data_IF_579237091490
#
_entry.id   IF_579237091490
#
_cell.length_a   1.000
_cell.length_b   1.000
_cell.length_c   1.000
_cell.angle_alpha   90.00
_cell.angle_beta   90.00
_cell.angle_gamma   90.00
#
_symmetry.space_group_name_H-M   'P 1'
#
loop_
_entity.id
_entity.type
_entity.pdbx_description
1 polymer ?
#
# COMPACT_ATOMS: atom_id res chain seq x y z
N UNK A 1 44.99 11.24 15.63
CA UNK A 1 43.98 11.64 16.25
C UNK A 1 42.55 10.81 16.85
N UNK A 2 42.74 9.54 17.18
CA UNK A 2 41.54 8.79 17.64
C UNK A 2 40.28 8.86 17.73
N UNK A 3 39.25 9.09 16.66
CA UNK A 3 38.24 9.14 17.10
C UNK A 3 37.40 8.69 18.10
N UNK A 4 36.41 9.13 18.55
CA UNK A 4 35.63 8.56 19.82
C UNK A 4 34.70 7.41 18.97
N UNK A 5 34.67 6.09 19.80
CA UNK A 5 33.85 5.51 19.11
C UNK A 5 32.95 5.27 18.84
N UNK A 6 32.03 6.20 19.79
CA UNK A 6 30.36 6.61 19.41
C UNK A 6 30.59 7.49 18.10
N UNK A 7 31.58 8.24 18.13
CA UNK A 7 31.41 9.68 16.43
C UNK A 7 31.21 8.45 15.51
N UNK A 8 32.51 7.61 15.47
CA UNK A 8 32.30 6.87 14.40
C UNK A 8 31.16 6.28 13.50
N UNK A 9 30.16 5.30 15.01
CA UNK A 9 29.15 4.74 14.35
C UNK A 9 28.19 5.55 13.98
N UNK A 10 27.94 6.79 14.33
CA UNK A 10 26.67 8.07 14.02
C UNK A 10 27.24 8.58 12.65
N UNK A 11 28.38 8.92 12.53
CA UNK A 11 28.86 9.28 10.89
C UNK A 11 28.59 7.74 10.40
N UNK A 12 28.56 6.66 10.41
CA UNK A 12 28.76 5.88 9.59
C UNK A 12 26.85 5.94 9.11
N UNK A 13 26.20 5.67 10.22
CA UNK A 13 24.64 5.77 10.07
C UNK A 13 23.89 6.95 9.32
N UNK A 14 24.66 8.02 9.69
CA UNK A 14 23.86 9.11 8.59
C UNK A 14 24.36 8.87 7.19
N UNK A 15 25.74 8.44 6.79
CA UNK A 15 26.41 7.98 5.70
C UNK A 15 25.40 6.56 4.96
N UNK A 16 25.02 5.99 5.53
CA UNK A 16 24.14 4.60 5.63
C UNK A 16 22.57 5.49 5.15
N UNK A 17 22.17 6.18 6.03
CA UNK A 17 20.87 6.74 5.28
C UNK A 17 20.96 7.83 4.15
N UNK A 18 21.49 8.28 4.28
CA UNK A 18 21.84 9.18 2.47
C UNK A 18 22.19 8.27 1.57
N UNK A 19 22.82 7.81 1.64
CA UNK A 19 23.05 6.35 0.72
C UNK A 19 21.39 5.35 0.23
N UNK A 20 20.64 5.04 0.97
CA UNK A 20 19.62 4.13 0.64
C UNK A 20 18.60 5.00 1.09
N UNK A 21 18.24 6.23 1.45
CA UNK A 21 17.31 7.07 1.33
C UNK A 21 16.93 7.98 0.37
N UNK A 22 17.85 8.29 -0.24
CA UNK A 22 18.36 9.62 -1.00
C UNK A 22 19.11 9.29 -2.47
N UNK A 23 20.66 8.85 -2.43
CA UNK A 23 21.16 8.30 -3.79
C UNK A 23 20.70 7.33 -4.44
N UNK A 24 20.41 6.07 -4.35
CA UNK A 24 20.41 4.63 -4.70
C UNK A 24 18.67 5.69 -5.51
N UNK A 25 17.57 5.74 -4.88
CA UNK A 25 16.46 6.03 -4.94
C UNK A 25 16.47 7.10 -6.24
N UNK A 26 17.26 7.65 -5.85
CA UNK A 26 17.83 9.12 -7.23
C UNK A 26 18.34 8.71 -8.63
N UNK A 27 19.07 8.15 -8.08
CA UNK A 27 19.73 7.34 -9.13
C UNK A 27 18.65 6.52 -10.12
N UNK A 28 17.78 5.20 -9.38
CA UNK A 28 17.05 4.63 -10.40
C UNK A 28 15.38 5.65 -10.32
N UNK A 29 15.41 6.75 -10.22
CA UNK A 29 14.41 7.34 -10.72
C UNK A 29 14.82 7.65 -12.23
N UNK A 30 15.96 8.55 -11.99
CA UNK A 30 16.78 9.04 -12.95
C UNK A 30 16.87 8.17 -14.02
N UNK A 31 16.85 6.35 -14.01
CA UNK A 31 17.02 5.51 -14.64
C UNK A 31 18.72 5.65 -15.27
N UNK A 32 19.61 6.17 -13.76
CA UNK A 32 20.88 6.09 -14.29
C UNK A 32 21.75 5.01 -15.09
N UNK A 33 22.45 4.90 -15.88
CA UNK A 33 22.62 4.09 -16.93
C UNK A 33 23.96 3.34 -16.21
N UNK A 34 24.44 3.51 -14.96
CA UNK A 34 25.18 2.96 -14.21
C UNK A 34 24.96 1.71 -13.62
N UNK A 35 23.37 1.26 -13.80
CA UNK A 35 22.96 -0.02 -13.92
C UNK A 35 21.99 -0.66 -15.51
N UNK A 36 21.94 -1.86 -15.27
CA UNK A 36 21.19 -2.15 -16.95
C UNK A 36 20.42 -1.94 -16.87
N UNK A 37 19.50 -2.18 -15.40
CA UNK A 37 18.32 -2.39 -14.95
C UNK A 37 17.84 -2.11 -13.51
N UNK A 38 16.87 -0.90 -13.05
CA UNK A 38 16.62 -0.94 -12.00
C UNK A 38 15.64 -1.47 -11.39
N UNK A 39 15.94 -2.44 -11.09
CA UNK A 39 14.31 -3.47 -10.52
C UNK A 39 13.34 -2.79 -9.42
N UNK A 40 14.07 -2.10 -9.09
CA UNK A 40 13.88 -0.98 -7.48
C UNK A 40 13.84 0.09 -7.31
N UNK A 41 12.70 0.89 -6.66
CA UNK A 41 12.74 2.50 -6.89
C UNK A 41 12.45 3.03 -5.39
N UNK A 42 12.29 2.23 -4.25
CA UNK A 42 11.76 2.83 -3.30
C UNK A 42 13.12 2.72 -2.01
N UNK A 43 13.25 3.11 -1.46
CA UNK A 43 13.95 3.18 -0.34
C UNK A 43 14.51 2.19 0.33
N UNK A 44 13.27 1.11 1.04
CA UNK A 44 13.19 0.26 1.62
C UNK A 44 13.42 -0.73 0.94
N UNK A 45 13.02 -1.09 -0.28
CA UNK A 45 13.61 -1.94 -1.29
C UNK A 45 15.37 -1.91 -1.61
N UNK A 46 15.57 -0.55 -1.66
CA UNK A 46 17.39 -0.98 -1.34
C UNK A 46 18.04 -1.10 0.13
N UNK A 47 17.28 -0.53 0.78
CA UNK A 47 17.80 -0.90 2.20
C UNK A 47 17.47 -2.85 2.62
N UNK A 48 16.93 -3.02 1.57
CA UNK A 48 16.51 -4.75 2.29
C UNK A 48 17.48 -5.51 1.28
N UNK A 49 17.58 -5.07 0.31
CA UNK A 49 18.47 -5.92 -0.69
C UNK A 49 19.92 -5.72 -0.32
N UNK A 50 20.48 -4.58 0.21
CA UNK A 50 21.56 -4.21 0.88
C UNK A 50 21.89 -5.12 1.80
N UNK A 51 20.91 -5.02 2.72
CA UNK A 51 21.04 -5.35 4.37
C UNK A 51 20.99 -7.29 4.35
N UNK A 52 20.15 -7.84 3.58
CA UNK A 52 19.92 -9.26 3.09
C UNK A 52 21.65 -9.95 2.40
N UNK A 53 22.12 -9.19 1.48
CA UNK A 53 23.57 -9.31 1.12
C UNK A 53 24.78 -9.10 1.56
N UNK A 54 24.53 -7.70 2.57
CA UNK A 54 25.98 -7.88 3.28
C UNK A 54 25.89 -8.65 4.46
N UNK A 55 25.06 -8.26 5.37
CA UNK A 55 24.51 -8.47 6.66
C UNK A 55 24.14 -10.29 6.52
N UNK A 56 22.77 -10.57 6.14
CA UNK A 56 22.08 -11.42 6.15
C UNK A 56 22.16 -13.12 5.82
N UNK A 57 23.44 -12.81 4.78
CA UNK A 57 24.51 -13.47 4.27
C UNK A 57 23.30 -15.02 3.69
N UNK A 58 23.25 -15.57 4.43
CA UNK A 58 22.32 -16.78 3.57
C UNK A 58 20.59 -17.36 4.35
N UNK A 59 20.32 -15.89 5.09
CA UNK A 59 19.21 -15.47 5.89
C UNK A 59 19.15 -14.04 5.53
N UNK A 60 17.84 -13.74 5.34
CA UNK A 60 16.77 -12.50 5.70
C UNK A 60 17.82 -11.73 7.23
N UNK A 61 17.66 -10.73 7.00
CA UNK A 61 18.66 -9.40 7.64
C UNK A 61 18.09 -9.16 8.72
N UNK A 62 16.67 -9.39 9.05
CA UNK A 62 15.58 -9.08 9.93
C UNK A 62 15.87 -10.92 10.83
N UNK A 63 16.54 -11.37 11.00
CA UNK A 63 17.05 -12.36 11.65
C UNK A 63 18.11 -12.58 11.84
N UNK A 64 18.89 -11.58 11.63
CA UNK A 64 20.68 -11.04 12.23
C UNK A 64 20.63 -9.52 12.84
N UNK A 65 19.65 -8.58 13.00
CA UNK A 65 20.02 -7.62 13.43
C UNK A 65 18.87 -7.61 14.27
N UNK A 66 18.40 -7.04 15.12
CA UNK A 66 17.15 -6.24 15.59
C UNK A 66 16.97 -5.04 15.25
N UNK A 67 15.47 -4.79 14.66
CA UNK A 67 14.74 -3.79 14.13
C UNK A 67 14.94 -2.42 15.29
N UNK A 68 14.99 -1.42 14.63
CA UNK A 68 15.25 -0.99 13.83
C UNK A 68 16.70 -0.61 13.43
N UNK A 69 17.13 -1.60 11.56
CA UNK A 69 18.65 -1.87 11.72
C UNK A 69 19.85 -0.61 11.53
N UNK A 70 19.06 0.67 11.73
CA UNK A 70 20.40 1.70 12.14
C UNK A 70 20.60 1.92 12.89
N UNK A 71 20.15 2.02 13.68
CA UNK A 71 19.96 1.91 15.33
C UNK A 71 20.90 0.59 15.99
N UNK A 72 21.02 -0.55 15.15
CA UNK A 72 21.57 -1.77 15.65
C UNK A 72 22.41 -2.70 15.18
N UNK A 73 22.86 -2.06 14.41
CA UNK A 73 23.93 -2.33 13.13
C UNK A 73 25.63 -2.08 13.97
N UNK A 74 26.32 -3.12 14.34
CA UNK A 74 27.94 -2.55 14.60
C UNK A 74 28.38 -1.62 13.89
N UNK A 75 29.36 -1.16 13.89
CA UNK A 75 30.43 -0.59 12.86
C UNK A 75 30.68 -1.27 11.66
N UNK A 76 31.35 -2.77 11.80
CA UNK A 76 31.52 -3.57 10.82
C UNK A 76 30.39 -3.69 9.26
N UNK A 77 29.06 -3.80 10.20
CA UNK A 77 27.61 -4.03 9.11
C UNK A 77 27.73 -2.72 8.99
N UNK A 78 27.77 -1.56 9.05
CA UNK A 78 27.16 -0.40 8.78
C UNK A 78 28.51 -0.26 7.67
N UNK A 79 29.43 -0.61 7.96
CA UNK A 79 30.75 -0.49 7.08
C UNK A 79 30.73 -1.48 5.43
N UNK A 80 29.93 -2.74 6.29
CA UNK A 80 29.62 -3.20 5.02
C UNK A 80 28.53 -2.97 4.16
N UNK A 81 27.43 -2.62 4.98
CA UNK A 81 26.65 -2.04 3.87
C UNK A 81 26.30 -0.70 2.97
N UNK A 82 27.34 0.27 3.66
CA UNK A 82 28.09 1.12 2.83
C UNK A 82 28.41 0.89 1.81
N UNK A 83 29.52 -0.19 1.93
CA UNK A 83 30.63 -0.63 1.39
C UNK A 83 29.32 -1.03 0.11
N UNK A 84 28.53 -2.41 -0.11
CA UNK A 84 27.62 -2.67 -1.29
C UNK A 84 27.03 -1.48 -1.88
N UNK A 85 26.23 -0.41 -0.72
CA UNK A 85 25.51 0.47 -1.37
C UNK A 85 26.15 1.01 -2.74
N UNK A 86 27.58 1.85 -2.13
CA UNK A 86 28.34 2.45 -2.96
C UNK A 86 28.94 1.61 -4.30
N UNK A 87 28.54 0.37 -4.25
CA UNK A 87 28.93 -0.24 -5.46
C UNK A 87 28.04 -0.76 -5.90
N UNK A 88 26.77 -0.52 -6.01
CA UNK A 88 25.45 -0.07 -6.47
C UNK A 88 25.46 0.81 -6.84
N UNK A 89 25.46 2.20 -6.25
CA UNK A 89 25.44 3.51 -7.20
C UNK A 89 26.69 3.70 -7.93
N UNK A 90 27.80 2.88 -8.01
CA UNK A 90 29.00 2.92 -8.89
C UNK A 90 29.10 1.99 -10.16
N UNK A 91 28.04 0.96 -10.15
CA UNK A 91 27.82 -0.01 -11.47
C UNK A 91 28.91 -1.36 -11.04
N UNK A 92 29.93 -1.22 -9.68
CA UNK A 92 30.53 -2.44 -9.23
C UNK A 92 30.30 -3.61 -9.17
N UNK A 93 28.31 -3.72 -8.66
CA UNK A 93 27.50 -4.34 -8.34
C UNK A 93 26.22 -4.62 -9.09
N UNK A 94 25.82 -5.54 -8.99
CA UNK A 94 24.89 -5.98 -10.18
C UNK A 94 23.46 -6.32 -9.28
N UNK A 95 22.45 -4.96 -9.28
CA UNK A 95 21.32 -4.95 -8.75
C UNK A 95 20.13 -5.70 -8.59
N UNK A 96 20.04 -6.28 -10.01
CA UNK A 96 19.59 -7.82 -10.37
C UNK A 96 19.29 -8.65 -9.81
N UNK A 97 21.28 -8.79 -9.84
CA UNK A 97 21.51 -10.24 -9.08
C UNK A 97 21.12 -10.21 -7.34
N UNK A 98 22.04 -9.33 -7.39
CA UNK A 98 21.27 -9.11 -5.49
C UNK A 98 20.03 -9.38 -5.04
N UNK A 99 18.84 -8.60 -5.66
CA UNK A 99 17.66 -8.46 -5.85
C UNK A 99 17.04 -10.13 -5.55
N UNK A 100 17.40 -10.60 -6.44
CA UNK A 100 17.46 -11.60 -7.20
C UNK A 100 17.38 -12.84 -6.03
N UNK A 101 18.52 -13.13 -5.20
CA UNK A 101 19.01 -13.38 -4.15
C UNK A 101 18.28 -12.92 -2.52
N UNK A 102 17.74 -12.37 -2.52
CA UNK A 102 17.39 -11.63 -1.41
C UNK A 102 15.70 -12.14 -1.43
N UNK A 103 15.44 -12.02 -2.88
CA UNK A 103 13.91 -12.81 -2.93
C UNK A 103 13.73 -14.11 -2.53
N UNK A 104 14.85 -15.00 -3.33
CA UNK A 104 15.36 -16.34 -2.71
C UNK A 104 14.87 -16.55 -1.45
N UNK A 105 16.24 -15.76 -1.17
CA UNK A 105 16.24 -16.50 0.68
C UNK A 105 15.48 -15.89 1.95
N UNK A 106 14.18 -14.95 1.14
CA UNK A 106 13.03 -14.83 1.36
C UNK A 106 11.59 -15.74 0.47
N UNK A 107 11.85 -16.76 0.04
CA UNK A 107 10.95 -17.80 -0.78
C UNK A 107 10.00 -16.67 -1.65
N UNK A 108 10.17 -15.75 -2.58
CA UNK A 108 10.32 -15.52 -3.47
C UNK A 108 10.60 -15.50 -4.81
N UNK A 109 10.41 -16.58 -5.52
CA UNK A 109 10.78 -17.16 -6.86
C UNK A 109 10.65 -15.68 -7.75
N UNK A 110 11.62 -15.59 -8.35
CA UNK A 110 12.21 -14.21 -9.34
C UNK A 110 11.68 -15.30 -10.59
N UNK A 111 11.24 -14.13 -11.34
CA UNK A 111 10.44 -14.94 -12.65
C UNK A 111 11.86 -14.47 -13.72
N UNK A 112 12.15 -16.03 -13.59
CA UNK A 112 13.60 -15.86 -14.66
C UNK A 112 13.40 -15.90 -16.03
N UNK A 113 14.40 -15.13 -16.44
CA UNK A 113 14.07 -14.62 -17.65
C UNK A 113 14.54 -15.89 -19.09
N UNK A 114 14.25 -16.58 -19.71
CA UNK A 114 13.87 -17.20 -20.48
C UNK A 114 14.90 -16.89 -21.81
N UNK A 115 15.91 -17.70 -21.94
CA UNK A 115 16.62 -17.43 -23.44
C UNK A 115 18.13 -17.39 -23.00
N UNK A 116 19.10 -18.39 -23.78
CA UNK A 116 18.85 -19.08 -24.42
C UNK A 116 19.32 -20.44 -23.87
N UNK A 117 19.81 -22.11 -24.50
CA UNK A 117 18.81 -22.31 -25.74
C UNK A 117 19.69 -23.94 -25.51
N UNK A 118 18.47 -25.15 -26.01
CA UNK A 118 19.03 -26.33 -26.31
C UNK A 118 17.60 -27.42 -26.48
N UNK A 119 17.10 -27.97 -27.11
CA UNK A 119 16.31 -28.53 -27.18
C UNK A 119 15.98 -29.75 -26.02
N UNK A 120 14.74 -29.99 -25.92
CA UNK A 120 14.00 -30.87 -25.63
C UNK A 120 12.51 -30.96 -24.96
N UNK A 121 11.83 -31.94 -25.73
CA UNK A 121 10.27 -32.51 -25.61
C UNK A 121 9.97 -32.28 -24.09
N UNK A 122 8.94 -31.39 -23.26
CA UNK A 122 8.01 -31.72 -22.71
C UNK A 122 6.72 -30.86 -22.14
N UNK A 123 5.24 -30.94 -22.34
CA UNK A 123 4.47 -30.18 -21.88
C UNK A 123 3.59 -30.26 -20.57
N UNK A 124 2.77 -29.47 -20.19
CA UNK A 124 2.98 -28.81 -19.00
C UNK A 124 2.17 -29.11 -17.87
N UNK A 125 2.68 -28.80 -16.41
CA UNK A 125 1.83 -28.64 -14.98
C UNK A 125 2.08 -27.56 -14.60
N UNK A 126 1.00 -26.62 -14.39
CA UNK A 126 0.32 -25.94 -13.71
C UNK A 126 0.49 -25.87 -12.17
N UNK A 127 0.99 -25.31 -11.19
CA UNK A 127 0.72 -24.64 -10.15
C UNK A 127 0.91 -23.75 -9.37
N UNK A 128 0.11 -22.93 -8.46
CA UNK A 128 -0.04 -22.11 -7.62
C UNK A 128 1.27 -20.81 -7.09
N UNK A 129 1.20 -19.92 -7.50
CA UNK A 129 1.98 -18.37 -6.90
C UNK A 129 1.10 -18.24 -5.39
N UNK A 130 1.23 -18.60 -4.66
CA UNK A 130 1.30 -17.70 -2.93
C UNK A 130 2.38 -16.62 -3.11
N UNK A 131 1.52 -15.32 -2.85
CA UNK A 131 2.45 -13.96 -2.26
C UNK A 131 2.16 -13.56 -1.03
N UNK A 132 3.20 -13.92 -0.31
CA UNK A 132 3.67 -13.91 0.78
C UNK A 132 3.75 -12.01 1.14
N UNK A 133 3.10 -11.58 2.02
CA UNK A 133 3.87 -10.52 2.96
C UNK A 133 5.15 -9.91 2.83
N UNK A 134 5.27 -8.98 2.58
CA UNK A 134 6.26 -7.94 3.62
C UNK A 134 6.06 -6.53 2.67
N UNK A 135 5.90 -5.81 4.31
CA UNK A 135 6.71 -4.41 3.82
C UNK A 135 5.39 -3.25 5.02
N UNK A 136 6.76 -3.30 6.40
CA UNK A 136 5.95 -3.12 7.65
C UNK A 136 7.41 -1.86 7.98
N UNK A 137 7.99 -1.88 7.33
CA UNK A 137 9.69 -0.49 7.61
C UNK A 137 9.91 -0.04 6.73
N UNK A 138 9.76 1.41 7.46
CA UNK A 138 10.29 2.94 7.43
C UNK A 138 9.47 3.60 6.19
N UNK A 139 9.03 5.17 6.88
CA UNK A 139 8.88 5.96 5.96
C UNK A 139 9.64 7.20 6.29
N UNK A 140 10.17 7.98 5.22
CA UNK A 140 9.29 9.41 5.15
C UNK A 140 9.47 9.72 3.66
N UNK A 141 8.26 10.61 3.64
CA UNK A 141 8.18 11.43 2.45
C UNK A 141 9.14 12.10 1.56
N UNK A 142 8.93 12.45 0.00
CA UNK A 142 8.79 14.07 0.19
C UNK A 142 7.95 14.55 -0.84
N UNK A 143 7.45 16.17 -0.38
CA UNK A 143 7.04 17.36 -1.17
C UNK A 143 6.94 17.33 -2.74
N UNK A 144 6.00 17.90 -3.11
CA UNK A 144 6.20 18.95 -4.22
C UNK A 144 4.65 18.96 -4.97
N UNK A 145 4.47 20.14 -5.72
CA UNK A 145 3.89 21.57 -5.31
C UNK A 145 2.63 21.40 -6.63
N UNK A 146 1.87 22.93 -6.65
CA UNK A 146 0.68 22.69 -6.53
C UNK A 146 0.37 22.68 -8.10
N UNK A 147 -0.50 22.42 -9.15
CA UNK A 147 -0.53 22.91 -10.53
C UNK A 147 -2.07 23.31 -10.28
N UNK A 148 -2.00 24.68 -11.16
CA UNK A 148 -3.13 25.98 -11.18
C UNK A 148 -4.13 25.35 -12.27
N UNK A 149 -5.88 25.30 -11.73
CA UNK A 149 -6.83 25.43 -12.84
C UNK A 149 -6.44 25.90 -14.46
N UNK A 150 -7.61 25.73 -14.88
CA UNK A 150 -8.58 26.37 -15.63
C UNK A 150 -10.13 25.98 -16.07
N UNK A 151 -10.83 26.65 -15.24
CA UNK A 151 -11.72 27.24 -15.42
C UNK A 151 -13.03 26.96 -16.87
N UNK A 152 -14.13 26.24 -16.10
CA UNK A 152 -15.34 26.31 -16.69
C UNK A 152 -15.97 27.62 -18.23
N UNK A 153 -16.02 26.95 -19.32
CA UNK A 153 -17.68 27.60 -20.22
C UNK A 153 -18.42 27.24 -19.48
N UNK A 154 -19.73 27.85 -19.28
CA UNK A 154 -20.83 27.51 -19.61
C UNK A 154 -21.83 27.99 -20.62
N UNK A 155 -22.55 27.82 -21.55
CA UNK A 155 -24.50 28.61 -21.73
C UNK A 155 -25.34 27.44 -21.69
N UNK A 156 -26.44 27.58 -20.84
CA UNK A 156 -27.54 28.00 -21.23
C UNK A 156 -28.33 26.74 -21.79
N UNK A 157 -29.33 26.27 -21.36
CA UNK A 157 -30.80 26.09 -21.29
C UNK A 157 -31.58 25.74 -22.65
N UNK A 158 -32.50 24.73 -23.04
CA UNK A 158 -34.19 25.25 -24.04
C UNK A 158 -34.37 23.52 -23.48
N UNK A 159 -35.68 24.05 -22.94
CA UNK A 159 -37.53 23.55 -22.54
C UNK A 159 -37.63 22.24 -23.34
N UNK A 160 -39.00 21.81 -22.42
CA UNK A 160 -39.13 20.53 -22.43
C UNK A 160 -39.81 20.14 -23.66
N UNK A 161 -40.27 18.83 -24.04
CA UNK A 161 -41.78 18.46 -23.46
C UNK A 161 -41.91 16.78 -23.12
N UNK A 162 -43.10 16.53 -22.13
CA UNK A 162 -43.71 15.49 -21.32
C UNK A 162 -44.21 14.06 -22.46
N UNK A 163 -44.17 12.62 -22.32
CA UNK A 163 -44.58 12.18 -21.18
C UNK A 163 -44.69 10.62 -21.76
N UNK A 164 -45.14 9.01 -21.20
CA UNK A 164 -45.19 8.93 -19.98
C UNK A 164 -44.62 7.36 -20.03
N UNK A 165 -44.06 6.71 -19.35
CA UNK A 165 -44.15 5.39 -18.25
C UNK A 165 -43.31 4.56 -18.35
N UNK A 166 -42.30 4.34 -17.32
CA UNK A 166 -41.74 2.85 -17.10
C UNK A 166 -41.64 2.77 -15.63
N UNK A 167 -42.51 2.36 -14.89
CA UNK A 167 -42.38 1.60 -12.95
C UNK A 167 -41.25 2.13 -12.21
N UNK A 168 -40.99 3.16 -11.52
CA UNK A 168 -39.95 3.04 -10.59
C UNK A 168 -40.15 1.59 -10.25
N UNK A 169 -38.59 0.94 -9.67
CA UNK A 169 -39.03 -0.11 -8.90
C UNK A 169 -39.45 1.09 -7.43
N UNK A 170 -39.53 0.87 -6.54
CA UNK A 170 -40.30 1.02 -4.90
C UNK A 170 -38.65 1.19 -4.28
N UNK A 171 -38.23 2.20 -4.19
CA UNK A 171 -37.33 2.60 -3.13
C UNK A 171 -38.04 3.38 -2.01
N UNK A 172 -38.53 2.68 -1.10
CA UNK A 172 -38.76 2.80 0.16
C UNK A 172 -37.47 3.13 1.03
N UNK A 173 -37.81 4.58 1.32
CA UNK A 173 -36.38 5.29 2.21
C UNK A 173 -36.23 4.05 3.46
N UNK A 174 -35.44 3.40 3.59
CA UNK A 174 -34.43 2.62 4.60
C UNK A 174 -34.07 3.11 5.60
N UNK A 175 -34.77 3.19 6.88
CA UNK A 175 -34.19 4.29 7.90
C UNK A 175 -32.53 4.15 8.48
N UNK A 176 -32.18 5.03 8.49
CA UNK A 176 -30.93 5.48 8.56
C UNK A 176 -30.27 4.23 10.09
N UNK A 177 -29.59 3.29 9.94
CA UNK A 177 -29.07 2.22 10.66
C UNK A 177 -28.60 2.96 11.72
N UNK A 178 -28.69 2.48 12.93
CA UNK A 178 -28.36 3.42 14.26
C UNK A 178 -26.83 2.69 14.63
N UNK A 179 -25.37 3.51 14.43
CA UNK A 179 -24.66 2.84 14.36
C UNK A 179 -23.86 3.20 16.14
N UNK A 180 -24.83 3.79 16.66
CA UNK A 180 -24.26 3.77 18.02
C UNK A 180 -23.83 2.43 19.49
N UNK A 181 -24.37 1.46 18.86
CA UNK A 181 -23.68 0.22 19.13
C UNK A 181 -22.18 0.17 18.98
N UNK A 182 -21.76 0.40 17.64
CA UNK A 182 -20.71 0.24 17.18
C UNK A 182 -19.58 1.59 17.51
N UNK A 183 -20.23 2.34 17.44
CA UNK A 183 -19.02 3.51 17.64
C UNK A 183 -18.87 3.40 19.68
N UNK A 184 -20.11 2.71 20.39
CA UNK A 184 -19.46 2.36 21.49
C UNK A 184 -18.86 1.20 22.32
N UNK A 185 -18.53 0.52 21.14
CA UNK A 185 -17.86 -0.87 20.97
C UNK A 185 -16.29 -0.38 20.67
N UNK A 186 -16.31 0.65 19.83
CA UNK A 186 -14.96 1.13 18.91
C UNK A 186 -14.68 1.76 20.27
N UNK A 187 -15.18 2.85 20.89
CA UNK A 187 -14.35 3.82 22.34
C UNK A 187 -13.79 2.97 23.33
N UNK A 188 -14.47 1.99 23.91
CA UNK A 188 -14.22 1.16 24.73
C UNK A 188 -13.18 0.27 24.86
N UNK A 189 -12.78 0.28 23.22
CA UNK A 189 -11.91 -1.19 22.57
C UNK A 189 -10.45 -0.57 22.92
N UNK A 190 -9.70 -1.89 23.45
CA UNK A 190 -7.86 -1.61 23.46
C UNK A 190 -7.11 -1.04 22.04
N UNK A 191 -7.89 -0.57 21.09
CA UNK A 191 -7.68 -0.56 19.44
C UNK A 191 -6.56 0.88 20.10
N UNK A 192 -5.91 0.83 19.26
CA UNK A 192 -4.74 2.11 18.69
C UNK A 192 -5.65 3.99 18.70
N UNK A 193 -5.78 4.63 18.85
CA UNK A 193 -6.41 5.99 18.87
C UNK A 193 -6.54 6.38 17.08
N UNK A 194 -5.79 5.85 16.29
CA UNK A 194 -5.60 5.52 14.77
C UNK A 194 -6.97 4.67 14.25
N UNK A 195 -6.41 3.26 14.58
CA UNK A 195 -7.76 2.37 14.40
C UNK A 195 -8.89 2.65 14.89
N UNK A 196 -9.92 3.32 16.13
CA UNK A 196 -10.41 4.16 16.84
C UNK A 196 -10.96 5.18 16.15
N UNK A 197 -10.20 5.99 15.77
CA UNK A 197 -10.52 6.64 14.62
C UNK A 197 -11.64 6.23 13.04
N UNK A 198 -10.46 5.47 12.80
CA UNK A 198 -10.52 5.01 11.08
C UNK A 198 -11.59 3.77 11.40
N UNK A 199 -12.04 3.06 12.32
CA UNK A 199 -13.45 2.51 12.29
C UNK A 199 -14.77 3.29 12.78
N UNK A 200 -14.58 4.42 13.21
CA UNK A 200 -15.33 5.19 13.83
C UNK A 200 -16.06 6.20 12.17
N UNK A 201 -15.13 6.21 11.85
CA UNK A 201 -14.88 7.14 10.50
C UNK A 201 -15.88 6.29 9.21
N UNK A 202 -15.85 4.41 9.22
CA UNK A 202 -16.17 3.88 8.42
C UNK A 202 -18.07 3.84 9.08
N UNK A 203 -18.20 4.11 10.03
CA UNK A 203 -19.61 4.00 10.54
C UNK A 203 -20.57 5.04 10.02
N UNK A 204 -19.98 6.30 9.73
CA UNK A 204 -20.26 7.67 9.20
C UNK A 204 -20.75 7.46 7.07
N UNK A 205 -20.41 6.26 6.90
CA UNK A 205 -20.48 5.82 5.19
C UNK A 205 -21.90 5.18 5.30
N UNK A 206 -22.83 5.82 4.82
CA UNK A 206 -24.26 5.26 3.90
C UNK A 206 -24.29 3.90 3.94
N UNK A 207 -25.28 3.38 3.90
CA UNK A 207 -25.65 1.80 3.48
C UNK A 207 -25.82 2.29 1.92
N UNK A 208 -25.30 1.92 0.88
CA UNK A 208 -25.59 1.87 -0.43
C UNK A 208 -24.47 2.61 -0.93
N UNK A 209 -23.67 3.51 0.20
CA UNK A 209 -22.62 3.97 -0.41
C UNK A 209 -21.31 3.36 -0.12
N UNK A 210 -20.26 3.72 -0.84
CA UNK A 210 -18.79 3.62 -0.49
C UNK A 210 -17.76 4.68 -0.52
N UNK A 211 -16.83 4.51 0.36
CA UNK A 211 -15.45 5.62 0.23
C UNK A 211 -14.34 4.47 -0.59
N UNK A 212 -12.92 4.91 -0.03
CA UNK A 212 -11.87 5.01 -0.95
C UNK A 212 -10.98 4.94 0.18
N UNK A 213 -9.87 4.22 -0.28
CA UNK A 213 -8.99 4.34 0.79
C UNK A 213 -8.18 5.58 0.99
N UNK A 214 -7.86 6.32 -0.11
CA UNK A 214 -7.18 7.30 -0.23
C UNK A 214 -8.03 8.53 0.19
N UNK A 215 -9.60 8.63 0.33
CA UNK A 215 -10.85 9.16 0.49
C UNK A 215 -10.48 9.44 1.91
N UNK A 216 -10.65 8.19 2.89
CA UNK A 216 -10.51 8.14 4.23
C UNK A 216 -8.69 8.64 4.54
N UNK A 217 -7.85 8.09 4.02
CA UNK A 217 -6.82 8.57 4.32
C UNK A 217 -6.32 10.12 4.30
N UNK A 218 -6.75 11.11 2.95
CA UNK A 218 -6.94 12.03 3.07
C UNK A 218 -7.79 12.83 4.49
N UNK A 219 -9.06 12.34 4.51
CA UNK A 219 -9.64 12.87 5.99
C UNK A 219 -8.95 12.98 7.17
N UNK A 220 -8.90 11.84 7.24
CA UNK A 220 -7.75 11.85 8.81
C UNK A 220 -6.32 12.38 8.77
N UNK A 221 -5.57 12.55 7.37
CA UNK A 221 -4.57 13.78 7.32
C UNK A 221 -5.00 14.62 7.47
N UNK A 222 -6.31 15.99 7.41
CA UNK A 222 -6.50 16.64 7.35
C UNK A 222 -7.19 16.84 9.30
N UNK A 223 -7.50 15.80 9.31
CA UNK A 223 -8.51 16.17 11.06
C UNK A 223 -7.62 16.19 11.77
N UNK A 224 -6.56 14.88 11.79
CA UNK A 224 -5.64 14.47 12.96
C UNK A 224 -4.12 14.27 12.50
N UNK A 225 -3.95 13.90 11.93
CA UNK A 225 -2.07 13.08 11.83
C UNK A 225 -2.23 12.80 10.44
N UNK A 226 -0.92 12.80 9.60
CA UNK A 226 -0.45 12.69 8.48
C UNK A 226 -0.53 11.01 8.46
N UNK A 227 -1.37 10.30 7.51
CA UNK A 227 -1.67 8.87 7.20
C UNK A 227 -1.75 8.63 5.36
N UNK A 228 -1.76 7.09 5.55
CA UNK A 228 -1.79 6.59 3.79
C UNK A 228 -2.88 5.87 3.95
N UNK A 229 -3.25 5.57 2.38
CA UNK A 229 -4.21 4.65 2.16
C UNK A 229 -3.74 3.41 2.67
N UNK A 230 -2.35 2.87 2.62
CA UNK A 230 -2.05 1.77 3.44
C UNK A 230 -1.99 1.36 4.79
N UNK A 231 -2.15 2.40 5.75
CA UNK A 231 -2.17 2.34 6.88
C UNK A 231 -3.95 1.89 7.39
N UNK A 232 -4.86 2.79 6.03
CA UNK A 232 -6.02 2.61 6.29
C UNK A 232 -6.34 1.15 5.64
N UNK A 233 -5.62 0.59 4.88
CA UNK A 233 -6.26 -0.97 4.56
C UNK A 233 -5.52 -1.84 5.66
N UNK A 234 -4.29 -1.46 6.29
CA UNK A 234 -4.36 -2.35 7.48
C UNK A 234 -5.50 -2.07 9.04
N UNK A 235 -5.50 -1.06 8.88
CA UNK A 235 -6.66 -0.77 9.62
C UNK A 235 -7.94 -1.71 9.73
N UNK A 236 -8.45 -1.57 8.00
CA UNK A 236 -9.60 -2.89 7.22
C UNK A 236 -9.52 -3.69 7.51
N UNK A 237 -8.08 -4.07 7.38
CA UNK A 237 -7.90 -5.92 7.29
C UNK A 237 -8.31 -6.64 8.62
N UNK A 238 -7.78 -5.72 9.34
CA UNK A 238 -7.81 -6.21 11.09
C UNK A 238 -8.90 -5.45 12.08
N UNK A 239 -9.73 -5.06 11.31
CA UNK A 239 -10.93 -4.81 12.03
C UNK A 239 -11.94 -6.26 12.96
N UNK A 240 -12.07 -6.08 14.04
CA UNK A 240 -12.29 -6.95 14.87
C UNK A 240 -14.29 -6.64 15.09
N UNK A 241 -14.62 -5.73 14.82
CA UNK A 241 -15.61 -5.46 14.94
C UNK A 241 -16.74 -6.23 13.70
N UNK A 242 -16.11 -6.79 12.45
CA UNK A 242 -16.87 -7.53 10.93
C UNK A 242 -17.58 -8.16 11.39
N UNK A 243 -19.17 -8.13 10.52
CA UNK A 243 -19.33 -7.14 9.76
C UNK A 243 -20.06 -5.92 9.88
N UNK A 244 -20.46 -6.38 10.80
CA UNK A 244 -21.24 -4.67 12.19
C UNK A 244 -20.43 -3.37 11.86
N UNK A 245 -19.23 -3.03 12.08
CA UNK A 245 -18.53 -2.11 11.38
C UNK A 245 -17.99 -2.58 9.62
N UNK A 246 -18.93 -1.32 9.21
CA UNK A 246 -18.83 -1.86 7.53
C UNK A 246 -17.15 -1.76 6.84
N UNK A 247 -16.38 -2.50 7.11
CA UNK A 247 -14.74 -2.31 6.07
C UNK A 247 -15.57 -3.11 4.13
N UNK A 248 -16.58 -3.61 4.64
CA UNK A 248 -16.55 -3.94 2.74
C UNK A 248 -16.82 -2.38 1.46
N UNK A 249 -17.17 -1.43 2.64
CA UNK A 249 -17.91 -0.22 1.82
C UNK A 249 -16.52 0.75 1.05
N UNK A 250 -15.00 0.19 1.89
CA UNK A 250 -13.51 0.59 1.08
C UNK A 250 -13.69 0.37 0.40
N UNK A 251 -13.25 0.91 -0.75
CA UNK A 251 -12.55 0.32 -2.32
C UNK A 251 -11.39 1.27 -2.72
N UNK A 252 -10.81 0.51 -3.56
CA UNK A 252 -9.77 1.33 -4.38
C UNK A 252 -9.99 2.37 -5.27
N UNK A 253 -9.19 3.34 -5.41
CA UNK A 253 -9.17 4.52 -5.77
C UNK A 253 -9.58 4.72 -7.30
N UNK A 254 -9.83 3.64 -8.18
CA UNK A 254 -10.23 3.61 -9.31
C UNK A 254 -11.43 2.92 -9.35
N UNK A 255 -12.03 2.74 -8.21
CA UNK A 255 -13.61 2.20 -7.80
C UNK A 255 -13.27 0.33 -8.34
N UNK A 256 -12.36 -0.46 -8.07
CA UNK A 256 -12.47 -1.64 -8.49
C UNK A 256 -12.54 -2.17 -6.62
N UNK A 257 -12.83 -3.43 -6.33
CA UNK A 257 -13.17 -4.31 -4.99
C UNK A 257 -12.13 -3.71 -4.20
N UNK A 258 -10.64 -3.46 -4.09
CA UNK A 258 -9.45 -3.55 -3.27
C UNK A 258 -9.68 -5.20 -2.33
N UNK A 259 -9.09 -4.47 -1.38
CA UNK A 259 -8.60 -5.54 0.00
C UNK A 259 -10.06 -5.71 0.41
N UNK A 260 -10.28 -7.06 0.96
CA UNK A 260 -11.09 -8.03 2.12
C UNK A 260 -10.86 -8.92 2.84
N UNK A 261 -10.87 -8.74 3.71
CA UNK A 261 -10.57 -10.01 4.39
C UNK A 261 -9.00 -10.48 5.21
N UNK A 262 -8.14 -10.33 4.42
CA UNK A 262 -6.95 -10.34 4.38
C UNK A 262 -6.38 -10.36 3.11
N UNK A 263 -7.29 -10.58 1.93
CA UNK A 263 -6.58 -10.73 0.41
C UNK A 263 -7.33 -9.40 -0.57
N UNK A 264 -6.45 -9.03 -1.52
CA UNK A 264 -6.87 -8.26 -2.25
C UNK A 264 -6.91 -8.52 -3.86
N UNK A 265 -8.22 -7.78 -4.66
CA UNK A 265 -8.79 -8.01 -6.04
C UNK A 265 -9.34 -8.55 -6.02
N UNK A 266 -10.65 -9.04 -7.22
CA UNK A 266 -11.65 -9.75 -7.23
C UNK A 266 -11.32 -11.07 -7.21
N UNK A 267 -10.31 -11.58 -7.16
CA UNK A 267 -9.71 -13.12 -6.77
C UNK A 267 -9.46 -13.23 -5.48
N UNK A 268 -10.11 -12.34 -4.71
CA UNK A 268 -9.31 -12.80 -3.28
C UNK A 268 -10.70 -14.26 -3.16
N UNK A 269 -10.12 -14.73 -1.50
CA UNK A 269 -11.08 -15.60 -1.12
C UNK A 269 -13.00 -15.43 -0.69
N UNK A 270 -12.15 -13.72 -0.39
CA UNK A 270 -13.14 -13.00 0.41
C UNK A 270 -13.75 -11.69 -0.39
N UNK A 271 -13.18 -11.57 -2.20
CA UNK A 271 -14.00 -10.70 -2.86
C UNK A 271 -15.11 -11.00 -3.11
N UNK A 272 -15.77 -12.57 -3.46
CA UNK A 272 -17.42 -12.55 -3.56
C UNK A 272 -18.22 -12.05 -2.43
N UNK A 273 -17.68 -12.16 -1.34
CA UNK A 273 -18.50 -11.72 -0.38
C UNK A 273 -18.38 -10.30 0.00
N UNK A 274 -17.04 -10.09 -0.44
CA UNK A 274 -17.17 -8.41 -0.30
C UNK A 274 -18.26 -7.96 -1.73
N UNK A 275 -18.51 -8.31 -2.49
CA UNK A 275 -19.32 -8.13 -4.03
C UNK A 275 -20.51 -8.41 -3.31
N UNK A 276 -20.57 -9.32 -2.64
CA UNK A 276 -22.23 -9.64 -2.06
C UNK A 276 -22.79 -8.66 -1.37
N UNK A 277 -22.02 -8.31 -0.13
CA UNK A 277 -22.41 -7.02 0.70
C UNK A 277 -22.69 -5.96 0.23
N UNK A 278 -21.78 -5.45 -0.82
CA UNK A 278 -22.10 -4.22 -1.41
C UNK A 278 -23.29 -4.34 -2.40
N UNK A 279 -23.61 -5.28 -2.91
CA UNK A 279 -24.81 -5.59 -3.83
C UNK A 279 -26.11 -5.45 -2.94
N UNK A 280 -26.27 -6.07 -2.23
CA UNK A 280 -26.92 -6.53 -0.83
C UNK A 280 -27.59 -4.80 -0.34
N UNK A 281 -26.38 -4.29 -0.13
CA UNK A 281 -26.62 -2.57 -0.02
C UNK A 281 -27.09 -1.59 -0.54
N UNK A 282 -27.41 -2.10 -2.65
CA UNK A 282 -27.39 -1.70 -3.47
C UNK A 282 -26.22 -0.94 -4.20
N UNK A 283 -25.34 -1.29 -4.02
CA UNK A 283 -24.03 -0.62 -5.03
C UNK A 283 -23.82 -1.19 -6.15
N UNK A 284 -24.22 -0.58 -7.05
CA UNK A 284 -24.24 -0.81 -8.77
C UNK A 284 -22.64 -0.87 -9.22
N UNK A 285 -22.35 -2.54 -9.88
CA UNK A 285 -20.99 -2.12 -10.38
C UNK A 285 -21.22 -1.96 -12.11
N UNK A 286 -19.66 -1.86 -12.88
CA UNK A 286 -20.07 -1.97 -14.16
C UNK A 286 -19.43 -3.03 -14.73
N UNK A 287 -20.03 -3.00 -15.91
CA UNK A 287 -19.47 -4.83 -16.86
C UNK A 287 -17.79 -4.66 -16.37
N UNK A 288 -16.58 -4.48 -16.39
CA UNK A 288 -15.45 -5.00 -16.03
C UNK A 288 -15.44 -4.68 -14.23
N UNK A 289 -16.62 -5.33 -13.75
CA UNK A 289 -16.69 -4.83 -12.51
C UNK A 289 -16.44 -4.23 -11.23
N UNK A 290 -16.44 -2.90 -11.65
CA UNK A 290 -15.87 -1.50 -10.38
C UNK A 290 -17.40 -1.01 -10.17
N UNK A 291 -17.16 -0.03 -9.41
CA UNK A 291 -18.32 0.58 -8.60
C UNK A 291 -19.04 1.65 -9.46
N UNK A 292 -20.21 1.73 -9.80
CA UNK A 292 -20.28 2.98 -10.06
C UNK A 292 -20.97 3.93 -9.10
N UNK A 293 -20.44 5.33 -9.31
CA UNK A 293 -21.21 7.08 -8.57
C UNK A 293 -19.38 6.82 -8.30
N UNK A 294 -19.69 8.38 -7.22
CA UNK A 294 -18.82 8.97 -6.72
C UNK A 294 -18.22 8.28 -5.13
N UNK A 295 -17.08 8.23 -4.60
CA UNK A 295 -16.77 7.90 -3.40
C UNK A 295 -16.98 9.04 -2.43
N UNK A 296 -18.26 8.44 -1.22
CA UNK A 296 -18.41 9.47 0.32
C UNK A 296 -16.97 9.92 0.47
N UNK A 297 -17.18 11.29 0.71
CA UNK A 297 -16.10 12.21 1.55
C UNK A 297 -17.01 12.68 2.54
N UNK A 298 -18.12 13.06 2.80
CA UNK A 298 -19.29 14.01 3.86
C UNK A 298 -18.89 13.41 5.27
N UNK A 299 -17.32 12.34 5.87
CA UNK A 299 -17.05 12.50 7.07
C UNK A 299 -16.73 13.93 8.19
N UNK A 300 -17.30 13.75 9.02
CA UNK A 300 -17.51 14.89 10.53
C UNK A 300 -18.91 15.66 10.30
N UNK A 301 -19.77 15.42 9.46
CA UNK A 301 -21.48 15.44 9.06
C UNK A 301 -22.14 14.79 10.29
N UNK A 302 -22.29 15.48 11.22
CA UNK A 302 -22.67 14.87 12.95
C UNK A 302 -22.92 15.61 14.04
#
# INVERSE_FOLDING_TARGET
>A
MVQAPGKEIEQLSERWNELYKQRLPALAKARDPVQNTWPVFLDHCFARIVLDNAIGRDKPWTEAIKSPAVKNMSEDQLKAAIDLGERLASGKADLVALDERSLEMRGKQSKKRKGEGEDSQSSPKKRKRETGTISSYFLPSPSSPPTQDPQSKSPQAKTTPRVPGTESPDHSPQEPTNMQPQLHRIATSNLTPFRKLTLSLLCQIPRGQYTTYAALSDHISRTSHKTCARAVGNAMRNNPFAPGVPCHRVLAADGSLGGFGGEWGSGGKFAGEKVRLLREEGVGFDSRGRVRGSPFRGFGGG
#
